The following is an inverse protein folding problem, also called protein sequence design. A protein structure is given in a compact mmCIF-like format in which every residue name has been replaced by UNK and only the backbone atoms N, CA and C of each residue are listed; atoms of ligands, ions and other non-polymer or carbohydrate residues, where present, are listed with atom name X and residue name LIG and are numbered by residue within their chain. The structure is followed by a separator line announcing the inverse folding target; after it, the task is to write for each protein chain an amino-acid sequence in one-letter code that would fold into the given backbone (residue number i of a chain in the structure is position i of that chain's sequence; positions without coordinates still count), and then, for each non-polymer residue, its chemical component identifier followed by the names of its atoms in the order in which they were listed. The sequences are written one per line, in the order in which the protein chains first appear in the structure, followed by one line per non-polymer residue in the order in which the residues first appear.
data_IF_026938614062
#
_entry.id   IF_026938614062
#
_cell.length_a   1.000
_cell.length_b   1.000
_cell.length_c   1.000
_cell.angle_alpha   90.00
_cell.angle_beta   90.00
_cell.angle_gamma   90.00
#
_symmetry.space_group_name_H-M   'P 1'
#
loop_
_entity.id
_entity.type
_entity.pdbx_description
1 polymer ?
#
# COMPACT_ATOMS: atom_id res chain seq x y z
N UNK A 1 -38.02 -16.37 17.06
CA UNK A 1 -37.08 -17.26 16.39
C UNK A 1 -35.52 -15.93 16.66
N UNK A 2 -34.79 -16.82 17.15
CA UNK A 2 -33.44 -16.41 17.56
C UNK A 2 -32.58 -15.63 15.88
N UNK A 3 -32.90 -14.19 15.78
CA UNK A 3 -32.29 -14.06 14.89
C UNK A 3 -30.70 -14.71 14.17
N UNK A 4 -29.68 -15.05 13.67
CA UNK A 4 -29.03 -15.89 13.43
C UNK A 4 -27.90 -14.34 12.95
N UNK A 5 -27.39 -13.95 14.52
CA UNK A 5 -26.45 -13.06 13.95
C UNK A 5 -25.39 -13.29 12.69
N UNK A 6 -24.69 -12.53 12.29
CA UNK A 6 -23.65 -12.45 11.57
C UNK A 6 -22.45 -12.41 12.42
N UNK A 7 -21.34 -13.48 11.74
CA UNK A 7 -20.23 -13.46 12.95
C UNK A 7 -18.86 -12.79 12.04
N UNK A 8 -18.90 -13.26 10.56
CA UNK A 8 -17.89 -12.35 10.01
C UNK A 8 -18.12 -10.86 9.95
N UNK A 9 -16.60 -10.30 10.27
CA UNK A 9 -16.98 -8.57 10.24
C UNK A 9 -16.45 -8.20 8.90
N UNK A 10 -17.35 -7.11 8.48
CA UNK A 10 -17.63 -6.40 7.01
C UNK A 10 -16.19 -5.19 7.51
N UNK A 11 -15.31 -4.39 6.98
CA UNK A 11 -14.70 -3.45 6.70
C UNK A 11 -15.03 -2.76 5.33
N UNK A 12 -14.94 -1.99 5.58
CA UNK A 12 -15.19 -0.74 4.19
C UNK A 12 -14.23 0.50 4.21
N UNK A 13 -13.74 0.63 3.32
CA UNK A 13 -12.97 1.49 3.16
C UNK A 13 -13.53 2.86 2.58
N UNK A 14 -13.33 4.48 3.50
CA UNK A 14 -14.19 5.44 3.09
C UNK A 14 -13.12 6.34 1.50
N UNK A 15 -14.30 7.19 1.03
CA UNK A 15 -13.52 7.50 0.22
C UNK A 15 -14.64 8.90 -0.79
N UNK A 16 -14.27 9.34 -1.74
CA UNK A 16 -15.25 10.39 -2.39
C UNK A 16 -16.93 9.43 -2.90
N UNK A 17 -17.20 8.41 -2.32
CA UNK A 17 -18.30 7.79 -2.95
C UNK A 17 -18.83 7.81 -1.66
N UNK A 18 -18.56 8.24 -0.40
CA UNK A 18 -18.71 8.10 1.09
C UNK A 18 -18.81 9.02 1.72
N UNK A 19 -18.88 10.57 1.08
CA UNK A 19 -18.10 11.62 1.37
C UNK A 19 -20.37 12.23 1.80
N UNK A 20 -20.81 11.72 0.25
CA UNK A 20 -22.27 12.48 0.63
C UNK A 20 -23.18 12.27 1.66
N UNK A 21 -23.42 13.43 2.27
CA UNK A 21 -24.47 12.90 3.50
C UNK A 21 -25.47 12.11 3.47
N UNK A 22 -26.14 11.16 4.61
CA UNK A 22 -26.59 9.91 5.26
C UNK A 22 -25.84 9.01 4.66
N UNK A 23 -25.00 8.70 3.70
CA UNK A 23 -24.65 7.52 2.79
C UNK A 23 -23.27 6.68 4.05
N UNK A 24 -22.70 7.34 5.15
CA UNK A 24 -22.49 6.80 6.46
C UNK A 24 -23.35 6.25 7.09
N UNK A 25 -24.65 6.80 7.46
CA UNK A 25 -25.78 6.01 8.06
C UNK A 25 -26.20 4.92 7.66
N UNK A 26 -25.99 4.84 6.28
CA UNK A 26 -26.85 3.82 5.15
C UNK A 26 -25.76 2.75 5.19
N UNK A 27 -24.65 3.01 5.23
CA UNK A 27 -23.52 1.50 5.42
C UNK A 27 -23.54 1.23 6.53
N UNK A 28 -23.84 2.13 7.65
CA UNK A 28 -23.81 1.30 9.24
C UNK A 28 -25.06 0.11 9.24
N UNK A 29 -26.21 0.83 8.79
CA UNK A 29 -27.57 0.19 9.07
C UNK A 29 -27.35 -1.07 8.21
N UNK A 30 -26.39 -1.15 7.19
CA UNK A 30 -26.23 -2.32 6.16
C UNK A 30 -25.40 -3.09 6.64
N UNK A 31 -24.58 -2.78 8.01
CA UNK A 31 -23.89 -4.19 8.75
C UNK A 31 -21.96 -3.89 8.68
N UNK A 32 -21.52 -2.77 8.29
CA UNK A 32 -20.70 -2.31 8.41
C UNK A 32 -19.86 -2.18 9.75
N UNK A 33 -18.35 -2.64 10.37
CA UNK A 33 -18.45 -3.16 11.57
C UNK A 33 -16.62 -2.42 11.87
N UNK A 34 -16.35 -2.16 10.66
CA UNK A 34 -14.58 -1.21 10.75
C UNK A 34 -15.09 -0.34 9.05
N UNK A 35 -14.49 0.98 9.81
CA UNK A 35 -13.87 1.80 8.58
C UNK A 35 -12.93 1.85 8.42
N UNK A 36 -12.31 1.45 6.87
CA UNK A 36 -10.61 2.15 6.77
C UNK A 36 -10.64 3.24 6.16
N UNK A 37 -9.44 4.24 6.79
CA UNK A 37 -9.01 5.47 6.24
C UNK A 37 -7.76 5.45 5.36
N UNK A 38 -7.88 4.97 4.28
CA UNK A 38 -6.34 5.07 3.68
C UNK A 38 -5.97 6.56 3.27
N UNK A 39 -4.29 6.34 3.95
CA UNK A 39 -3.78 7.40 3.63
C UNK A 39 -2.96 7.41 2.45
N UNK A 40 -2.72 6.47 1.68
CA UNK A 40 -2.07 6.55 0.52
C UNK A 40 -2.87 7.88 -0.09
N UNK A 41 -4.17 8.79 -0.11
CA UNK A 41 -4.90 9.31 -0.70
C UNK A 41 -5.55 10.82 0.22
N UNK A 42 -5.73 11.93 -0.35
CA UNK A 42 -5.96 12.65 0.33
C UNK A 42 -5.76 13.00 1.39
N UNK A 43 -5.61 14.36 2.16
CA UNK A 43 -4.73 15.25 2.58
C UNK A 43 -5.27 14.45 4.65
N UNK A 44 -4.33 14.35 5.90
CA UNK A 44 -4.64 14.07 6.60
C UNK A 44 -5.93 15.10 7.46
N UNK A 45 -6.03 15.66 7.24
CA UNK A 45 -6.95 16.57 7.96
C UNK A 45 -8.24 16.18 7.14
N UNK A 46 -8.74 15.47 5.74
CA UNK A 46 -9.90 15.31 5.29
C UNK A 46 -9.75 13.46 5.65
N UNK A 47 -9.10 12.97 6.07
CA UNK A 47 -8.99 11.80 7.30
C UNK A 47 -10.28 11.90 8.21
N UNK A 48 -9.31 12.79 8.90
CA UNK A 48 -9.50 13.03 10.43
C UNK A 48 -10.91 13.50 10.68
N UNK A 49 -11.56 14.49 9.46
CA UNK A 49 -13.21 14.75 9.82
C UNK A 49 -14.02 13.94 8.89
N UNK A 50 -13.23 12.62 8.14
CA UNK A 50 -14.21 11.34 8.29
C UNK A 50 -14.07 10.79 9.42
N UNK A 51 -13.52 10.75 10.45
CA UNK A 51 -13.13 9.77 11.39
C UNK A 51 -14.47 10.63 12.33
N UNK A 52 -14.37 11.65 12.27
CA UNK A 52 -15.74 12.54 13.22
C UNK A 52 -16.49 12.14 12.92
N UNK A 53 -17.00 12.24 11.39
CA UNK A 53 -18.52 11.95 10.82
C UNK A 53 -18.77 10.49 10.76
N UNK A 54 -17.88 9.57 10.98
CA UNK A 54 -17.52 8.48 11.10
C UNK A 54 -19.00 8.03 12.72
N UNK A 55 -17.61 8.91 13.72
CA UNK A 55 -18.63 8.51 15.11
C UNK A 55 -19.31 9.10 15.08
N UNK A 56 -19.55 10.29 14.82
CA UNK A 56 -21.34 10.85 15.02
C UNK A 56 -21.82 10.08 14.22
N UNK A 57 -22.08 9.59 13.04
CA UNK A 57 -22.97 8.85 12.41
C UNK A 57 -22.80 7.22 13.11
N UNK A 58 -22.26 6.68 13.56
CA UNK A 58 -22.27 5.57 14.74
C UNK A 58 -23.20 5.31 15.86
N UNK A 59 -23.04 6.88 16.48
CA UNK A 59 -24.28 7.71 17.29
C UNK A 59 -25.25 7.48 16.73
N UNK A 60 -25.93 8.49 15.84
CA UNK A 60 -26.74 8.97 15.25
C UNK A 60 -27.71 6.76 15.08
N UNK A 61 -27.09 6.30 14.15
CA UNK A 61 -27.43 5.16 13.89
C UNK A 61 -27.65 4.21 15.31
N UNK A 62 -26.53 4.28 16.62
CA UNK A 62 -26.92 3.47 17.39
C UNK A 62 -25.43 1.67 17.69
N UNK A 63 -24.98 2.33 16.46
CA UNK A 63 -24.28 1.27 16.66
C UNK A 63 -22.60 1.62 16.67
N UNK A 64 -21.77 0.67 17.02
CA UNK A 64 -19.74 0.34 17.58
C UNK A 64 -19.29 0.61 16.55
N UNK A 65 -18.39 1.03 15.37
CA UNK A 65 -17.76 0.90 14.32
C UNK A 65 -16.39 1.31 14.43
N UNK A 66 -15.94 0.52 14.13
CA UNK A 66 -14.25 0.60 14.43
C UNK A 66 -13.62 1.35 12.87
N UNK A 67 -12.56 2.17 13.54
CA UNK A 67 -11.68 2.92 12.58
C UNK A 67 -10.18 2.25 12.13
N UNK A 68 -10.14 1.77 11.28
CA UNK A 68 -8.79 1.38 10.55
C UNK A 68 -8.13 2.41 9.94
N UNK A 69 -6.97 3.16 10.63
CA UNK A 69 -5.79 4.14 9.73
C UNK A 69 -4.92 3.15 9.13
N UNK A 70 -5.35 3.20 7.35
CA UNK A 70 -4.05 2.71 6.70
C UNK A 70 -2.75 3.74 6.45
N UNK A 71 -2.05 3.11 6.64
CA UNK A 71 -0.73 3.22 6.25
C UNK A 71 -0.33 3.18 4.74
N UNK A 72 0.42 4.83 4.52
CA UNK A 72 0.60 4.29 2.63
C UNK A 72 2.11 3.35 2.57
N UNK A 73 3.00 3.12 3.52
CA UNK A 73 4.51 2.53 3.26
C UNK A 73 5.30 3.07 2.30
N UNK A 74 6.17 2.44 1.60
CA UNK A 74 7.44 2.28 0.87
C UNK A 74 6.71 2.32 -0.67
N UNK A 75 5.27 2.67 -1.21
CA UNK A 75 5.10 2.26 -2.32
C UNK A 75 5.67 2.80 -3.67
N UNK A 76 6.77 1.62 -3.99
CA UNK A 76 7.82 2.43 -5.31
C UNK A 76 6.70 2.40 -6.53
N UNK A 77 7.18 3.73 -7.16
CA UNK A 77 6.25 4.36 -8.45
C UNK A 77 7.29 4.31 -9.66
N UNK A 78 6.24 4.08 -10.60
CA UNK A 78 7.68 4.99 -11.64
C UNK A 78 7.23 6.59 -12.14
N UNK A 79 7.56 7.59 -12.52
CA UNK A 79 7.89 8.99 -12.95
C UNK A 79 6.85 9.32 -13.51
N UNK A 80 6.48 10.63 -14.26
CA UNK A 80 5.46 10.81 -15.01
C UNK A 80 5.94 11.03 -16.51
N UNK A 81 5.53 10.52 -17.16
CA UNK A 81 5.75 10.81 -18.94
C UNK A 81 4.95 12.23 -19.10
N UNK A 82 5.55 12.37 -20.52
CA UNK A 82 5.59 13.76 -21.14
C UNK A 82 4.12 14.19 -21.39
N UNK A 83 3.44 12.78 -21.93
CA UNK A 83 2.09 12.29 -22.58
C UNK A 83 1.24 11.72 -22.23
N UNK A 84 1.66 11.37 -20.27
CA UNK A 84 0.83 10.98 -19.68
C UNK A 84 0.68 9.56 -19.59
N UNK A 85 1.12 8.77 -20.61
CA UNK A 85 0.75 7.35 -20.54
C UNK A 85 1.65 7.51 -21.99
N UNK A 86 2.48 6.18 -22.39
CA UNK A 86 3.40 5.79 -23.52
C UNK A 86 2.58 3.97 -23.64
N UNK A 87 2.88 3.58 -25.13
CA UNK A 87 2.08 1.84 -25.15
C UNK A 87 3.70 1.78 -25.48
N UNK A 88 3.87 0.23 -25.14
CA UNK A 88 4.93 -0.74 -25.07
C UNK A 88 4.89 -1.81 -25.66
N UNK A 89 6.09 -2.41 -26.59
CA UNK A 89 5.75 -3.52 -27.29
C UNK A 89 6.73 -4.61 -26.68
N UNK A 90 6.23 -5.26 -26.44
CA UNK A 90 7.65 -6.89 -26.21
C UNK A 90 8.89 -6.63 -26.97
N UNK A 91 9.96 -6.80 -26.47
CA UNK A 91 11.13 -6.48 -27.39
C UNK A 91 11.63 -5.64 -27.12
N UNK A 92 11.30 -4.15 -26.81
CA UNK A 92 11.53 -3.06 -26.47
C UNK A 92 12.09 -2.55 -25.69
N UNK A 93 13.28 -2.20 -25.86
CA UNK A 93 14.04 -1.26 -24.93
C UNK A 93 13.80 -0.50 -23.85
N UNK A 94 13.56 -0.29 -22.56
CA UNK A 94 12.47 0.77 -21.97
C UNK A 94 13.17 0.51 -20.77
N UNK A 95 14.08 1.81 -20.33
CA UNK A 95 15.07 2.37 -18.78
C UNK A 95 14.61 2.89 -17.58
N UNK A 96 14.65 2.37 -16.99
CA UNK A 96 14.16 3.14 -15.19
C UNK A 96 14.77 3.93 -14.67
N UNK A 97 15.22 5.32 -14.95
CA UNK A 97 15.93 5.95 -14.38
C UNK A 97 15.83 6.23 -12.75
N UNK A 98 17.15 5.96 -12.23
CA UNK A 98 16.91 6.02 -10.43
C UNK A 98 17.80 7.55 -10.23
N UNK A 99 16.81 9.01 -11.07
CA UNK A 99 17.88 10.12 -10.24
C UNK A 99 16.44 10.88 -9.57
N UNK A 100 16.62 11.87 -9.11
CA UNK A 100 15.99 12.82 -8.66
C UNK A 100 15.57 14.31 -9.82
N UNK A 101 16.85 14.24 -11.04
CA UNK A 101 16.51 15.11 -12.03
C UNK A 101 15.96 14.24 -13.29
N UNK A 102 15.48 13.12 -13.45
CA UNK A 102 14.66 12.46 -14.47
C UNK A 102 13.76 12.99 -15.04
N UNK A 103 14.09 13.04 -16.72
CA UNK A 103 13.41 14.27 -17.84
C UNK A 103 11.88 13.00 -17.36
N UNK A 104 10.88 14.14 -17.71
CA UNK A 104 9.23 13.15 -18.21
C UNK A 104 9.83 11.90 -19.06
N UNK A 105 8.88 10.88 -18.63
CA UNK A 105 9.44 9.98 -19.42
C UNK A 105 8.50 9.81 -20.78
N UNK A 106 9.36 9.13 -21.70
CA UNK A 106 8.66 8.75 -22.88
C UNK A 106 8.73 7.22 -23.44
N UNK A 107 8.70 6.66 -24.56
CA UNK A 107 8.61 5.56 -25.07
C UNK A 107 9.86 4.74 -24.64
N UNK A 108 10.97 5.20 -24.45
CA UNK A 108 12.17 4.62 -23.83
C UNK A 108 13.08 4.29 -22.83
N UNK A 109 12.28 5.40 -22.08
CA UNK A 109 12.55 5.61 -19.99
C UNK A 109 11.73 6.35 -19.84
N UNK A 110 11.53 6.01 -18.55
CA UNK A 110 10.56 6.33 -17.05
C UNK A 110 12.06 7.20 -16.25
N UNK A 111 11.29 7.76 -15.19
CA UNK A 111 12.09 7.96 -13.92
C UNK A 111 11.75 7.12 -12.51
N UNK A 112 12.08 6.67 -11.47
CA UNK A 112 11.53 6.05 -10.41
C UNK A 112 11.53 6.55 -9.05
N UNK A 113 10.35 7.14 -8.32
CA UNK A 113 10.44 7.10 -7.09
C UNK A 113 11.29 6.99 -5.93
N UNK A 114 11.92 5.60 -6.33
CA UNK A 114 12.95 4.81 -4.97
C UNK A 114 14.52 4.79 -5.74
N UNK A 115 14.96 6.33 -5.58
CA UNK A 115 16.39 6.20 -6.26
C UNK A 115 17.32 4.77 -5.57
N UNK A 116 17.09 4.04 -4.58
CA UNK A 116 17.86 2.76 -4.32
C UNK A 116 17.56 1.58 -5.30
N UNK A 117 16.61 1.93 -6.40
CA UNK A 117 16.38 0.66 -7.30
C UNK A 117 17.64 -0.32 -7.78
N UNK A 118 18.51 0.31 -8.01
CA UNK A 118 19.92 0.17 -9.17
C UNK A 118 20.57 -0.82 -7.83
N UNK A 119 20.92 -0.92 -6.50
CA UNK A 119 21.15 -2.13 -5.68
C UNK A 119 20.64 -2.89 -5.63
N UNK A 120 18.69 -3.08 -5.85
CA UNK A 120 18.41 -3.91 -5.32
C UNK A 120 17.54 -4.79 -6.86
N UNK A 121 18.27 -4.76 -7.60
CA UNK A 121 18.08 -4.94 -8.99
C UNK A 121 19.19 -6.00 -9.59
N UNK A 122 19.76 -6.82 -10.66
CA UNK A 122 20.45 -7.05 -11.31
C UNK A 122 20.06 -7.89 -12.49
N UNK A 123 20.94 -8.07 -13.28
CA UNK A 123 20.28 -8.87 -14.56
C UNK A 123 19.79 -9.98 -14.63
N UNK A 124 18.41 -10.18 -15.37
CA UNK A 124 17.44 -11.51 -14.93
C UNK A 124 16.22 -11.02 -14.40
N UNK A 125 16.52 -10.35 -13.09
CA UNK A 125 15.52 -9.47 -12.14
C UNK A 125 14.16 -9.43 -13.29
N UNK A 126 12.82 -9.50 -12.70
CA UNK A 126 11.54 -9.26 -13.27
C UNK A 126 11.02 -8.00 -12.89
N UNK A 127 10.70 -7.38 -13.28
CA UNK A 127 9.83 -6.06 -12.28
C UNK A 127 8.64 -5.42 -12.85
N UNK A 128 7.97 -6.00 -11.71
CA UNK A 128 6.87 -5.83 -12.68
C UNK A 128 5.75 -4.41 -12.10
N UNK A 129 5.11 -3.92 -13.34
CA UNK A 129 4.53 -2.44 -12.95
C UNK A 129 3.32 -2.45 -13.43
N UNK A 130 2.63 -1.50 -12.77
CA UNK A 130 1.24 -1.54 -12.39
C UNK A 130 0.30 -2.67 -12.21
N UNK A 131 0.42 -3.09 -11.35
CA UNK A 131 0.25 -4.40 -10.22
C UNK A 131 0.22 -5.96 -11.55
N UNK A 132 1.69 -5.96 -11.97
CA UNK A 132 1.95 -7.24 -13.35
C UNK A 132 1.32 -6.86 -14.77
N UNK A 133 0.74 -5.53 -15.13
CA UNK A 133 0.13 -5.03 -16.05
C UNK A 133 1.40 -5.27 -16.92
N UNK A 134 2.05 -5.04 -16.82
CA UNK A 134 3.45 -4.14 -17.58
C UNK A 134 4.56 -5.09 -16.76
N UNK A 135 5.59 -5.87 -17.75
CA UNK A 135 7.02 -6.62 -16.87
C UNK A 135 8.14 -6.17 -17.59
N UNK A 136 9.05 -5.89 -17.01
CA UNK A 136 10.11 -5.62 -17.67
C UNK A 136 11.06 -6.09 -17.06
N UNK A 137 12.12 -6.82 -17.85
CA UNK A 137 13.37 -7.35 -17.22
C UNK A 137 14.30 -7.09 -17.55
N UNK A 138 15.10 -6.76 -16.43
CA UNK A 138 16.67 -6.46 -16.31
C UNK A 138 17.65 -7.05 -16.66
N UNK A 139 17.82 -6.11 -17.92
CA UNK A 139 19.25 -6.27 -18.85
C UNK A 139 20.20 -6.22 -17.74
N UNK A 140 20.57 -4.77 -17.51
CA UNK A 140 21.83 -4.10 -17.21
C UNK A 140 21.21 -3.09 -15.99
N UNK A 141 22.42 -2.95 -15.31
CA UNK A 141 22.39 -1.80 -14.12
C UNK A 141 23.66 -0.90 -14.66
N UNK A 142 23.58 0.54 -14.87
CA UNK A 142 24.92 1.47 -15.04
C UNK A 142 24.33 2.71 -14.24
N UNK A 143 25.00 2.69 -13.28
CA UNK A 143 24.65 3.14 -12.36
C UNK A 143 23.67 3.79 -12.32
N UNK A 144 22.86 4.72 -12.31
CA UNK A 144 21.16 4.99 -11.73
C UNK A 144 20.26 4.71 -13.01
N UNK A 145 20.73 4.14 -13.96
CA UNK A 145 19.99 3.68 -15.34
C UNK A 145 19.83 1.80 -14.98
N UNK A 146 18.51 1.70 -15.02
CA UNK A 146 18.69 0.19 -15.58
C UNK A 146 18.02 -0.24 -16.35
N UNK A 147 18.84 -0.58 -16.95
CA UNK A 147 18.07 -1.48 -18.63
C UNK A 147 17.53 -2.54 -18.74
N UNK A 148 16.23 -2.22 -19.31
CA UNK A 148 15.54 -3.16 -19.24
C UNK A 148 14.89 -3.70 -20.79
N UNK A 149 14.38 -5.31 -20.66
CA UNK A 149 13.60 -5.44 -22.06
C UNK A 149 11.98 -5.83 -21.39
N UNK A 150 11.48 -4.58 -22.76
CA UNK A 150 9.97 -4.96 -21.96
C UNK A 150 9.44 -6.85 -22.63
N UNK A 151 8.36 -7.66 -21.51
CA UNK A 151 8.32 -8.85 -21.86
C UNK A 151 6.92 -8.70 -22.39
N UNK A 152 6.23 -7.89 -22.39
CA UNK A 152 4.74 -8.17 -22.90
C UNK A 152 4.02 -6.73 -23.13
N UNK A 153 3.74 -6.77 -24.55
CA UNK A 153 2.75 -5.56 -24.79
C UNK A 153 1.91 -4.74 -23.80
N UNK A 154 1.61 -3.48 -23.72
CA UNK A 154 0.71 -2.88 -23.01
C UNK A 154 0.88 -1.08 -22.76
N UNK A 155 0.07 -0.56 -22.15
CA UNK A 155 -0.06 0.46 -21.97
C UNK A 155 0.90 0.84 -20.28
N UNK A 156 1.50 1.72 -20.39
CA UNK A 156 2.33 2.47 -19.20
C UNK A 156 1.71 3.79 -19.21
N UNK A 157 1.28 4.17 -17.78
CA UNK A 157 0.66 5.78 -17.62
C UNK A 157 1.49 6.23 -15.77
N UNK A 158 1.45 7.68 -15.77
CA UNK A 158 1.72 8.14 -14.72
C UNK A 158 1.84 7.31 -13.65
N UNK A 159 2.89 7.21 -12.81
CA UNK A 159 3.14 7.36 -10.94
C UNK A 159 2.22 5.92 -10.81
N UNK A 160 2.51 4.66 -11.91
CA UNK A 160 1.86 3.34 -11.53
C UNK A 160 2.98 2.23 -10.59
N UNK A 161 2.59 1.36 -9.87
CA UNK A 161 3.42 0.94 -8.66
C UNK A 161 4.49 -0.04 -9.55
N UNK A 162 5.71 0.04 -8.98
CA UNK A 162 6.65 -1.25 -9.17
C UNK A 162 6.63 -2.15 -8.13
N UNK A 163 7.05 -3.32 -8.57
CA UNK A 163 7.52 -4.47 -7.26
C UNK A 163 8.80 -5.18 -8.37
N UNK A 164 9.23 -5.90 -7.75
CA UNK A 164 10.35 -7.08 -8.19
C UNK A 164 9.32 -8.47 -7.88
N UNK A 165 9.51 -9.44 -8.96
CA UNK A 165 9.05 -10.13 -8.98
C UNK A 165 9.56 -11.28 -7.86
N UNK A 166 9.47 -12.39 -6.85
CA UNK A 166 10.21 -12.87 -5.32
C UNK A 166 10.69 -12.07 -4.24
N UNK A 167 10.17 -10.43 -4.45
CA UNK A 167 10.85 -9.66 -3.42
C UNK A 167 11.59 -9.30 -3.34
N UNK A 168 12.85 -8.63 -2.28
CA UNK A 168 14.00 -8.40 -2.55
C UNK A 168 14.35 -7.15 -2.91
N UNK A 169 13.40 -5.77 -2.34
CA UNK A 169 13.46 -4.56 -2.24
C UNK A 169 13.67 -4.05 -0.84
N UNK A 170 14.66 -3.27 -0.82
CA UNK A 170 15.46 -3.28 0.21
C UNK A 170 15.15 -2.29 1.58
N UNK A 171 14.00 -1.55 0.83
CA UNK A 171 12.82 -0.44 1.39
C UNK A 171 12.28 -0.18 2.82
N UNK A 172 12.69 0.27 3.78
CA UNK A 172 11.86 -0.10 5.37
C UNK A 172 10.34 0.20 5.06
N UNK A 173 9.34 -0.53 5.59
CA UNK A 173 8.62 -0.73 6.01
C UNK A 173 7.75 0.64 6.55
N UNK A 174 8.65 1.42 7.22
CA UNK A 174 7.93 2.84 7.44
C UNK A 174 9.22 3.90 6.98
N UNK A 175 7.85 4.68 6.07
CA UNK A 175 8.95 5.90 5.66
C UNK A 175 8.77 7.35 6.39
N UNK A 176 9.49 8.05 6.12
CA UNK A 176 9.63 9.23 7.42
C UNK A 176 7.86 9.83 7.33
N UNK A 177 7.25 9.96 6.26
CA UNK A 177 6.18 10.48 6.01
C UNK A 177 4.99 9.27 6.84
N UNK A 178 5.30 7.85 7.50
CA UNK A 178 4.57 6.92 7.77
C UNK A 178 4.87 7.49 9.56
N UNK A 179 5.94 7.45 9.44
CA UNK A 179 6.21 7.91 11.30
C UNK A 179 5.49 9.44 11.92
N UNK A 180 5.19 10.29 10.60
CA UNK A 180 4.62 11.65 10.81
C UNK A 180 3.29 11.54 10.83
N UNK A 181 2.19 10.74 9.91
CA UNK A 181 1.03 9.89 9.99
C UNK A 181 0.46 9.31 10.97
N UNK A 182 1.56 8.64 11.19
CA UNK A 182 1.19 7.73 12.87
C UNK A 182 0.76 8.99 13.76
N UNK A 183 2.00 9.95 14.14
CA UNK A 183 1.72 10.87 15.34
C UNK A 183 0.10 11.93 14.67
N UNK A 184 -0.11 11.88 14.08
CA UNK A 184 -1.17 12.38 13.43
C UNK A 184 -2.81 11.15 13.54
N UNK A 185 -2.46 10.26 13.49
CA UNK A 185 -3.45 9.31 13.62
C UNK A 185 -3.62 8.85 14.48
N UNK A 186 -2.85 8.64 16.19
CA UNK A 186 -2.52 9.06 17.57
C UNK A 186 -3.69 9.92 17.93
N UNK A 187 -3.72 11.38 17.21
CA UNK A 187 -4.71 12.50 17.44
C UNK A 187 -5.91 12.40 17.16
N UNK A 188 -6.04 11.50 15.66
CA UNK A 188 -7.71 10.71 15.66
C UNK A 188 -8.55 10.02 16.45
N UNK A 189 -7.75 9.18 17.58
CA UNK A 189 -8.36 8.40 17.92
C UNK A 189 -8.95 7.41 17.29
N UNK A 190 -8.03 6.46 16.48
CA UNK A 190 -8.23 5.37 15.49
C UNK A 190 -8.42 4.18 16.49
N UNK A 191 -8.96 2.99 16.22
CA UNK A 191 -8.98 1.62 17.27
C UNK A 191 -7.69 0.53 16.44
N UNK A 192 -7.74 1.11 15.18
CA UNK A 192 -6.55 0.28 14.33
C UNK A 192 -5.61 1.03 13.64
N UNK A 193 -4.55 0.53 13.72
CA UNK A 193 -3.23 1.06 12.50
C UNK A 193 -2.55 0.31 12.01
N UNK A 194 -2.86 0.14 10.20
CA UNK A 194 -2.66 -0.49 9.54
C UNK A 194 -0.88 -0.49 8.99
N UNK A 195 0.36 -1.46 9.37
CA UNK A 195 1.43 -1.36 8.75
C UNK A 195 1.85 -1.51 7.06
N UNK A 196 1.60 -1.17 6.14
CA UNK A 196 2.07 -1.66 4.80
C UNK A 196 3.07 -1.95 4.29
N UNK A 197 3.59 -2.85 3.75
CA UNK A 197 4.88 -3.50 3.65
C UNK A 197 6.08 -3.61 4.61
N UNK A 198 5.36 -4.33 6.01
CA UNK A 198 5.77 -5.01 6.55
C UNK A 198 6.75 -6.30 6.55
N UNK A 199 8.24 -6.52 6.73
CA UNK A 199 8.85 -7.98 6.24
C UNK A 199 9.56 -8.68 7.37
N UNK A 200 9.63 -8.20 8.79
CA UNK A 200 9.92 -8.75 9.67
C UNK A 200 8.75 -8.19 11.25
N UNK A 201 9.47 -8.83 12.03
CA UNK A 201 8.62 -8.41 13.41
C UNK A 201 8.86 -7.03 14.18
N UNK A 202 10.39 -6.73 13.28
CA UNK A 202 10.69 -5.06 13.90
C UNK A 202 10.42 -4.00 13.04
N UNK A 203 10.04 -4.34 12.21
CA UNK A 203 8.95 -3.26 11.54
C UNK A 203 7.62 -3.09 11.94
N UNK A 204 6.75 -3.96 13.19
CA UNK A 204 5.64 -4.00 13.19
C UNK A 204 6.04 -3.03 14.80
N UNK A 205 7.44 -3.67 15.56
CA UNK A 205 7.60 -3.27 16.74
C UNK A 205 8.05 -1.62 16.62
N UNK A 206 8.58 -1.20 15.55
CA UNK A 206 9.27 -0.10 15.29
C UNK A 206 7.68 1.19 14.83
N UNK A 207 6.57 0.17 14.36
CA UNK A 207 5.67 1.52 14.39
C UNK A 207 4.68 1.17 15.95
N UNK A 208 5.03 0.18 16.69
CA UNK A 208 4.17 0.08 17.84
C UNK A 208 4.48 1.26 19.01
N UNK A 209 6.40 1.40 18.80
CA UNK A 209 7.12 2.10 19.47
C UNK A 209 6.96 3.53 19.33
N UNK A 210 6.74 4.06 18.38
CA UNK A 210 6.44 4.91 17.45
C UNK A 210 4.50 5.52 17.97
N UNK A 211 3.48 4.82 18.09
CA UNK A 211 2.10 5.25 17.85
C UNK A 211 2.50 5.20 20.40
N UNK A 212 3.02 4.74 20.40
CA UNK A 212 3.23 4.96 21.91
C UNK A 212 3.32 5.97 22.29
N UNK A 213 4.93 6.59 21.54
CA UNK A 213 5.36 7.80 21.83
C UNK A 213 4.19 8.96 21.41
N UNK A 214 3.34 8.54 21.03
CA UNK A 214 2.06 9.64 20.21
C UNK A 214 0.64 9.44 21.80
N UNK A 215 0.96 8.75 22.30
CA UNK A 215 -0.18 8.14 23.30
C UNK A 215 -1.39 7.23 22.68
N UNK A 216 -0.83 6.76 21.67
CA UNK A 216 -1.75 5.55 20.93
C UNK A 216 -1.53 4.21 21.20
N UNK A 217 -2.70 3.81 22.12
CA UNK A 217 -2.66 2.24 21.68
C UNK A 217 -3.70 1.65 20.93
N UNK A 218 -3.77 2.09 19.83
CA UNK A 218 -4.60 1.38 18.43
C UNK A 218 -4.08 0.33 18.37
N UNK A 219 -4.89 -0.86 18.45
CA UNK A 219 -4.19 -2.12 17.70
C UNK A 219 -3.70 -2.25 16.25
N UNK A 220 -2.44 -3.06 16.55
CA UNK A 220 -1.99 -2.74 15.07
C UNK A 220 -2.32 -3.65 13.98
N UNK A 221 -1.90 -3.62 12.40
CA UNK A 221 -2.33 -4.94 11.77
C UNK A 221 -1.20 -4.93 10.54
N UNK A 222 -0.76 -5.87 10.81
CA UNK A 222 0.18 -6.47 9.48
C UNK A 222 -0.32 -6.86 8.37
N UNK A 223 0.24 -5.83 7.33
CA UNK A 223 -0.48 -5.98 6.01
C UNK A 223 1.01 -7.64 5.58
N UNK A 224 0.71 -8.24 5.37
CA UNK A 224 0.70 -9.31 4.41
C UNK A 224 0.87 -9.09 3.30
N UNK A 225 1.48 -8.40 2.58
CA UNK A 225 1.82 -7.85 1.13
C UNK A 225 3.25 -8.09 0.40
N UNK A 226 4.07 -8.85 0.97
CA UNK A 226 5.51 -9.07 0.72
C UNK A 226 6.18 -10.74 0.68
N UNK A 227 6.63 -11.15 0.03
CA UNK A 227 7.41 -12.45 0.10
C UNK A 227 8.46 -12.54 1.09
N UNK A 228 8.25 -11.72 1.80
CA UNK A 228 9.63 -11.73 3.22
C UNK A 228 9.11 -11.87 4.43
N UNK A 229 7.56 -11.62 4.36
CA UNK A 229 6.55 -11.42 5.24
C UNK A 229 5.57 -12.87 5.29
N UNK A 230 5.83 -13.78 3.87
CA UNK A 230 4.98 -15.08 4.23
C UNK A 230 6.79 -15.86 4.99
N UNK A 231 7.99 -15.20 4.63
CA UNK A 231 9.27 -16.11 4.91
C UNK A 231 8.89 -15.80 6.86
N UNK A 232 8.84 -14.68 7.26
CA UNK A 232 8.69 -14.33 8.18
C UNK A 232 7.23 -13.98 9.20
N UNK A 233 6.45 -15.08 8.29
CA UNK A 233 5.26 -14.97 9.23
C UNK A 233 4.66 -14.85 10.37
N UNK A 234 5.72 -16.39 11.30
CA UNK A 234 5.59 -16.70 12.37
C UNK A 234 5.68 -14.92 13.48
N UNK A 235 6.84 -14.79 13.30
CA UNK A 235 7.42 -13.62 13.93
C UNK A 235 6.35 -12.26 14.22
N UNK A 236 5.72 -11.95 12.70
CA UNK A 236 5.12 -10.74 12.40
C UNK A 236 3.82 -10.84 12.57
N UNK A 237 3.14 -12.25 12.81
CA UNK A 237 2.09 -12.85 13.34
C UNK A 237 2.05 -12.47 15.40
N UNK A 238 3.43 -13.08 15.99
CA UNK A 238 3.20 -12.52 17.19
C UNK A 238 4.01 -11.32 17.57
N UNK A 239 4.16 -10.39 16.65
CA UNK A 239 4.47 -8.98 16.82
C UNK A 239 2.97 -7.84 16.17
N UNK A 240 1.97 -8.68 16.03
CA UNK A 240 0.83 -7.90 15.55
C UNK A 240 -0.34 -8.19 16.47
N UNK A 241 -1.24 -7.41 16.65
CA UNK A 241 -2.56 -7.45 17.06
C UNK A 241 -3.99 -8.34 15.93
N UNK A 242 -3.62 -7.86 14.95
CA UNK A 242 -4.19 -8.32 13.52
C UNK A 242 -3.50 -8.50 12.53
N UNK A 243 -3.87 -9.29 11.68
CA UNK A 243 -3.26 -9.95 10.40
C UNK A 243 -4.31 -9.64 9.22
N UNK A 244 -3.59 -9.20 8.37
CA UNK A 244 -4.52 -8.57 7.08
C UNK A 244 -3.83 -9.02 5.83
N UNK A 245 -4.75 -10.51 5.30
CA UNK A 245 -4.10 -11.08 3.99
C UNK A 245 -4.42 -9.65 3.09
N UNK A 246 -3.72 -9.15 2.29
CA UNK A 246 -3.32 -8.27 1.32
C UNK A 246 -3.22 -8.75 0.03
N UNK A 247 -4.11 -9.70 -0.61
CA UNK A 247 -3.69 -9.92 -1.94
C UNK A 247 -3.58 -9.71 -3.05
N UNK A 248 -3.66 -8.49 -3.19
CA UNK A 248 -3.13 -7.33 -4.40
C UNK A 248 -1.63 -7.05 -4.50
N UNK A 249 -0.95 -6.49 -3.47
CA UNK A 249 0.39 -6.65 -3.50
C UNK A 249 0.74 -7.87 -3.35
N UNK A 250 0.69 -9.24 -2.73
CA UNK A 250 1.34 -9.96 -2.34
C UNK A 250 0.94 -10.96 -3.67
N UNK A 251 0.09 -11.11 -4.31
CA UNK A 251 -0.44 -11.80 -5.68
C UNK A 251 0.53 -11.09 -6.75
N UNK A 252 0.90 -10.02 -6.92
CA UNK A 252 2.11 -9.31 -7.95
C UNK A 252 3.16 -9.76 -7.51
N UNK A 253 3.65 -10.25 -6.33
CA UNK A 253 5.17 -10.86 -5.79
C UNK A 253 5.60 -11.87 -6.42
N UNK A 254 4.12 -12.89 -5.64
CA UNK A 254 4.52 -14.37 -5.34
C UNK A 254 3.58 -14.83 -6.65
N UNK A 255 2.93 -14.46 -7.11
CA UNK A 255 2.22 -14.51 -8.52
C UNK A 255 0.53 -14.97 -8.14
N UNK A 256 -0.12 -14.67 -8.65
CA UNK A 256 -1.82 -15.17 -8.31
C UNK A 256 -2.10 -16.74 -7.84
N UNK A 257 -1.54 -17.32 -9.04
CA UNK A 257 -1.60 -18.71 -8.40
C UNK A 257 -0.93 -19.23 -6.73
N UNK A 258 0.08 -18.68 -6.38
CA UNK A 258 0.56 -18.99 -4.80
C UNK A 258 -0.42 -18.50 -3.90
N UNK A 259 -1.81 -17.81 -4.34
CA UNK A 259 -2.18 -17.12 -3.28
C UNK A 259 -3.07 -17.77 -2.17
N UNK A 260 -3.91 -18.52 -2.80
CA UNK A 260 -4.62 -19.79 -2.21
C UNK A 260 -4.06 -20.78 -1.37
#
# INVERSE_FOLDING_TARGET
MIERQRRTKILATLGPATDAPGVLDDLFRAGVNVVRLNFSHGDPSGQAKRAAEVRAAANRVGVEVGILADLPGPKIRIERFAGGKVQLKAGDRFDLIASADAAPGDASQVGVSYLGLPQDVGPGDVLLLDDGLMQLQVVEVQGERIINTVLNDGVLSDRKGLNKQGGGLSLGALTERDKELIGIVAKIGVDFIAVSFCRNAQDMNDARAIAQQHGCDAALVSKIERTEAIENLEEIVEASDVVMVARGDLGVEIGDAELP
#
